data_IF_657256940972
#
_entry.id   IF_657256940972
#
_cell.length_a   1.000
_cell.length_b   1.000
_cell.length_c   1.000
_cell.angle_alpha   90.00
_cell.angle_beta   90.00
_cell.angle_gamma   90.00
#
_symmetry.space_group_name_H-M   'P 1'
#
loop_
_entity.id
_entity.type
_entity.pdbx_description
1 polymer ?
#
# COMPACT_ATOMS: atom_id res chain seq x y z
N UNK A 1 3.33 -19.26 -16.26
CA UNK A 1 2.42 -18.02 -15.37
C UNK A 1 2.89 -18.34 -14.02
N UNK A 2 2.15 -19.32 -13.34
CA UNK A 2 2.08 -19.32 -11.89
C UNK A 2 3.24 -19.04 -11.38
N UNK A 3 4.71 -19.71 -11.79
CA UNK A 3 5.87 -19.73 -11.17
C UNK A 3 6.40 -17.94 -10.88
N UNK A 4 6.11 -17.64 -11.86
CA UNK A 4 6.56 -15.89 -11.93
C UNK A 4 5.96 -15.47 -11.08
N UNK A 5 4.98 -15.76 -10.95
CA UNK A 5 3.86 -14.83 -10.17
C UNK A 5 3.78 -14.81 -8.50
N UNK A 6 4.05 -16.37 -7.89
CA UNK A 6 4.25 -16.92 -6.79
C UNK A 6 6.21 -16.12 -6.50
N UNK A 7 6.73 -16.14 -7.07
CA UNK A 7 8.41 -15.43 -6.89
C UNK A 7 8.38 -14.23 -6.84
N UNK A 8 7.59 -13.01 -7.85
CA UNK A 8 7.38 -11.68 -7.43
C UNK A 8 6.57 -11.26 -6.57
N UNK A 9 5.58 -12.42 -5.68
CA UNK A 9 4.94 -12.23 -4.84
C UNK A 9 5.83 -12.60 -2.97
N UNK A 10 6.60 -13.30 -3.39
CA UNK A 10 7.21 -13.51 -2.76
C UNK A 10 9.12 -12.51 -2.25
N UNK A 11 9.39 -12.28 -3.59
CA UNK A 11 9.74 -10.76 -3.66
C UNK A 11 9.20 -9.23 -2.67
N UNK A 12 8.20 -9.55 -3.13
CA UNK A 12 7.53 -8.11 -2.70
C UNK A 12 6.81 -8.70 -1.24
N UNK A 13 7.18 -9.74 -0.76
CA UNK A 13 6.90 -9.79 0.86
C UNK A 13 7.80 -9.04 1.50
N UNK A 14 9.42 -9.49 0.59
CA UNK A 14 10.83 -9.49 1.30
C UNK A 14 10.89 -7.84 1.67
N UNK A 15 10.42 -7.14 1.44
CA UNK A 15 10.70 -5.96 1.98
C UNK A 15 11.12 -4.73 0.86
N UNK A 16 12.29 -5.08 -0.04
CA UNK A 16 12.68 -4.59 -1.02
C UNK A 16 11.96 -4.11 -1.97
N UNK A 17 10.82 -4.60 -2.31
CA UNK A 17 9.68 -3.61 -3.05
C UNK A 17 9.11 -2.61 -1.73
N UNK A 18 8.98 -1.98 -0.98
CA UNK A 18 9.15 -0.87 -0.07
C UNK A 18 9.71 0.42 -0.60
N UNK A 19 9.10 1.45 -0.55
CA UNK A 19 9.25 2.93 -0.68
C UNK A 19 9.86 3.13 0.52
N UNK A 20 11.34 3.73 0.75
CA UNK A 20 11.73 4.48 1.46
C UNK A 20 10.93 5.62 2.01
N UNK A 21 10.84 5.77 3.08
CA UNK A 21 10.15 6.64 3.97
C UNK A 21 10.57 8.15 3.49
N UNK A 22 11.95 8.43 3.22
CA UNK A 22 12.76 9.39 2.68
C UNK A 22 12.54 10.33 1.67
N UNK A 23 12.17 8.90 1.03
CA UNK A 23 11.62 9.56 -0.36
C UNK A 23 10.71 9.69 -0.39
N UNK A 24 9.39 9.57 -0.19
CA UNK A 24 7.94 9.65 0.23
C UNK A 24 7.79 10.72 0.87
N UNK A 25 8.81 11.18 2.31
CA UNK A 25 8.85 12.60 2.93
C UNK A 25 8.77 13.99 1.90
N UNK A 26 10.05 13.26 1.04
CA UNK A 26 10.04 14.78 0.01
C UNK A 26 9.11 14.51 -1.22
N UNK A 27 8.26 13.52 -1.60
CA UNK A 27 7.45 13.75 -2.22
C UNK A 27 6.61 14.17 -2.21
N UNK A 28 5.96 14.40 -0.65
CA UNK A 28 5.14 14.87 -0.24
C UNK A 28 5.45 16.12 -0.12
N UNK A 29 6.73 16.74 0.24
CA UNK A 29 6.99 18.04 0.21
C UNK A 29 6.94 18.66 -0.85
N UNK A 30 7.72 18.25 -1.84
CA UNK A 30 7.54 18.74 -3.62
C UNK A 30 6.07 19.04 -4.04
N UNK A 31 4.92 17.78 -3.61
CA UNK A 31 3.91 18.46 -4.50
C UNK A 31 2.82 18.54 -3.35
N UNK A 32 3.13 19.00 -2.06
CA UNK A 32 2.50 19.48 -1.22
C UNK A 32 1.17 19.19 -0.95
N UNK A 33 1.22 17.69 -0.72
CA UNK A 33 0.65 16.86 -0.62
C UNK A 33 0.68 15.71 0.78
N UNK A 34 -0.56 15.89 0.97
CA UNK A 34 -0.59 15.04 2.70
C UNK A 34 -1.49 13.70 2.27
N UNK A 35 -1.02 12.95 2.15
CA UNK A 35 -1.92 11.51 2.21
C UNK A 35 -2.08 11.09 3.73
N UNK A 36 -3.31 11.16 3.90
CA UNK A 36 -4.52 10.49 5.50
C UNK A 36 -4.39 8.81 5.38
N UNK A 37 -4.03 8.27 4.57
CA UNK A 37 -4.04 6.90 4.56
C UNK A 37 -3.46 5.81 3.67
N UNK A 38 -2.78 5.15 4.16
CA UNK A 38 -1.97 3.88 3.50
C UNK A 38 -2.47 3.01 3.00
N UNK A 39 -3.14 1.86 1.82
CA UNK A 39 -4.05 1.41 1.08
C UNK A 39 -3.10 -0.24 1.15
N UNK A 40 -1.99 0.05 1.16
CA UNK A 40 -1.39 -1.38 0.89
C UNK A 40 -0.17 -1.64 1.66
N UNK A 41 -0.34 -1.69 3.11
CA UNK A 41 0.54 -1.30 3.96
C UNK A 41 0.23 -2.39 5.67
N UNK A 42 1.41 -2.46 5.82
CA UNK A 42 1.46 -3.42 7.32
C UNK A 42 1.89 -2.29 8.40
N UNK A 43 1.96 -2.41 9.67
CA UNK A 43 2.27 -1.56 11.12
C UNK A 43 3.91 -1.24 10.54
N UNK A 44 4.69 -1.91 9.99
CA UNK A 44 6.32 -2.09 9.91
C UNK A 44 6.52 -1.05 8.61
N UNK A 45 5.74 -1.44 7.51
CA UNK A 45 5.64 -0.64 6.52
C UNK A 45 5.11 0.42 5.93
N UNK A 46 4.39 1.06 6.83
CA UNK A 46 3.50 2.29 6.30
C UNK A 46 3.93 3.44 6.48
N UNK A 47 3.86 4.44 5.87
CA UNK A 47 4.09 5.64 5.41
C UNK A 47 3.46 6.71 5.88
N UNK A 48 2.07 6.33 5.98
CA UNK A 48 1.61 7.08 7.00
C UNK A 48 0.78 6.44 8.12
N UNK A 49 0.40 6.72 9.41
CA UNK A 49 -0.04 6.35 10.55
C UNK A 49 -1.54 5.17 10.37
N UNK A 50 -2.34 5.73 9.77
CA UNK A 50 -3.50 5.10 9.02
C UNK A 50 -3.22 4.15 8.10
N UNK A 51 -3.81 3.12 7.84
CA UNK A 51 -3.12 1.76 6.93
C UNK A 51 -4.65 1.12 7.01
N UNK A 52 -4.46 0.44 5.87
CA UNK A 52 -5.16 -0.69 5.80
C UNK A 52 -4.18 -2.22 5.15
N UNK A 53 -4.83 -3.32 6.28
CA UNK A 53 -4.13 -4.67 6.35
C UNK A 53 -3.99 -4.85 4.79
N UNK A 54 -3.25 -5.83 4.61
CA UNK A 54 -3.33 -6.82 3.27
C UNK A 54 -3.27 -8.38 3.28
N UNK A 55 -4.80 -8.28 3.54
CA UNK A 55 -5.08 -9.51 3.06
C UNK A 55 -5.62 -10.75 4.33
N UNK A 56 -5.23 -9.89 5.53
CA UNK A 56 -5.38 -10.62 6.85
C UNK A 56 -5.80 -9.33 8.28
N UNK A 57 -6.51 -9.38 9.31
CA UNK A 57 -6.50 -8.24 10.41
C UNK A 57 -5.16 -8.10 10.58
N UNK A 58 -4.95 -7.25 10.88
CA UNK A 58 -3.55 -6.52 11.56
C UNK A 58 -4.08 -5.76 12.62
N UNK A 59 -3.64 -5.93 13.94
CA UNK A 59 -3.62 -4.88 14.62
C UNK A 59 -2.99 -3.58 14.42
N UNK A 60 -4.02 -2.51 14.79
CA UNK A 60 -3.30 -1.10 14.46
C UNK A 60 -3.85 -0.18 12.88
N UNK A 61 -4.10 -1.80 12.27
CA UNK A 61 -4.83 -1.69 10.81
C UNK A 61 -6.56 -1.14 11.17
N UNK A 62 -6.55 0.20 10.20
CA UNK A 62 -7.87 1.01 11.01
C UNK A 62 -9.25 0.33 10.04
N UNK A 63 -8.76 -1.13 8.62
CA UNK A 63 -9.60 -1.51 7.82
C UNK A 63 -8.71 -2.75 7.30
N UNK A 64 -9.54 -3.59 7.02
CA UNK A 64 -9.30 -5.18 5.89
C UNK A 64 -9.69 -4.38 4.41
N UNK A 65 -8.97 -5.23 3.07
CA UNK A 65 -9.06 -4.64 1.99
C UNK A 65 -9.55 -3.53 1.79
N UNK A 66 -8.55 -2.79 0.81
CA UNK A 66 -8.64 -1.57 -0.15
C UNK A 66 -9.99 -1.61 -0.88
N UNK A 67 -10.47 -2.87 -1.36
CA UNK A 67 -11.10 -2.89 -2.29
C UNK A 67 -12.37 -2.54 -2.34
N UNK A 68 -12.58 -2.56 -0.57
CA UNK A 68 -14.46 -3.04 -0.13
C UNK A 68 -15.21 -1.71 0.10
N UNK A 69 -14.83 -0.83 -0.88
CA UNK A 69 -15.85 0.36 -0.80
C UNK A 69 -14.97 1.82 -0.59
N UNK A 70 -16.09 2.44 -1.67
CA UNK A 70 -15.27 3.89 -2.11
C UNK A 70 -14.46 5.00 -1.31
N UNK A 71 -13.20 5.49 -1.39
CA UNK A 71 -12.42 6.13 -0.79
C UNK A 71 -13.02 7.54 -1.34
N UNK A 72 -13.92 7.91 -1.20
CA UNK A 72 -14.02 9.96 -1.36
C UNK A 72 -13.56 10.32 -0.38
N UNK A 73 -13.07 11.82 -1.23
CA UNK A 73 -12.34 12.92 0.30
C UNK A 73 -11.22 12.48 0.32
N UNK A 74 -10.59 11.58 0.54
CA UNK A 74 -9.44 11.15 1.28
C UNK A 74 -8.34 10.62 -0.32
N UNK A 75 -6.79 11.59 0.22
CA UNK A 75 -5.69 11.45 -0.72
C UNK A 75 -4.85 10.07 -0.07
N UNK A 76 -4.87 9.26 -0.67
CA UNK A 76 -4.39 7.80 -0.11
C UNK A 76 -2.51 7.89 -1.04
N UNK A 77 -1.77 7.21 -0.26
CA UNK A 77 -0.85 6.43 -1.02
C UNK A 77 -1.03 5.13 -1.19
N UNK A 78 -0.55 4.89 -2.54
CA UNK A 78 -1.19 3.31 -2.94
C UNK A 78 0.33 2.65 -3.77
N UNK A 79 0.57 1.78 -2.63
CA UNK A 79 1.52 0.99 -3.02
C UNK A 79 1.15 -0.55 -3.22
N UNK A 80 0.47 -1.15 -4.20
CA UNK A 80 0.00 -2.65 -4.01
C UNK A 80 0.66 -3.82 -4.19
N UNK A 81 0.70 -4.90 -3.69
CA UNK A 81 1.63 -5.96 -4.06
C UNK A 81 1.55 -6.56 -5.52
N UNK A 82 2.43 -6.18 -5.99
CA UNK A 82 2.71 -7.22 -7.32
C UNK A 82 1.20 -7.61 -7.96
N UNK A 83 0.64 -8.57 -7.35
CA UNK A 83 -0.32 -9.58 -7.56
C UNK A 83 -1.85 -8.39 -7.38
N UNK A 84 -1.62 -7.66 -7.08
CA UNK A 84 -2.95 -7.15 -7.07
C UNK A 84 -2.79 -5.43 -7.41
N UNK A 85 -1.59 -5.35 -8.60
CA UNK A 85 -1.91 -4.39 -9.45
C UNK A 85 -3.13 -4.06 -10.53
N UNK A 86 -3.30 -5.01 -10.88
CA UNK A 86 -4.12 -5.50 -11.78
C UNK A 86 -5.60 -4.79 -11.85
N UNK A 87 -5.51 -4.93 -10.35
CA UNK A 87 -7.04 -5.02 -9.83
C UNK A 87 -7.19 -3.48 -9.56
N UNK A 88 -5.74 -2.74 -9.01
CA UNK A 88 -6.03 -1.12 -8.65
C UNK A 88 -5.63 -0.65 -9.40
N UNK A 89 -5.76 -0.65 -11.13
CA UNK A 89 -5.47 0.24 -12.03
C UNK A 89 -6.71 -0.12 -13.38
N UNK A 90 -7.98 -0.75 -12.39
CA UNK A 90 -8.90 -1.16 -13.59
C UNK A 90 -10.18 -0.42 -13.31
N UNK A 91 -9.89 0.24 -11.59
CA UNK A 91 -10.83 0.90 -11.05
C UNK A 91 -10.80 2.83 -10.69
#
# INVERSE_FOLDING_TARGET
>A
SIKITDALSRLSTQGDYSVKKEIFVALRQAWQIIPTLDLFATGENKLVDRFMAIGEEEEGADWLNAFSRPWNEEIFQIHPPIPKIGKALID
#
